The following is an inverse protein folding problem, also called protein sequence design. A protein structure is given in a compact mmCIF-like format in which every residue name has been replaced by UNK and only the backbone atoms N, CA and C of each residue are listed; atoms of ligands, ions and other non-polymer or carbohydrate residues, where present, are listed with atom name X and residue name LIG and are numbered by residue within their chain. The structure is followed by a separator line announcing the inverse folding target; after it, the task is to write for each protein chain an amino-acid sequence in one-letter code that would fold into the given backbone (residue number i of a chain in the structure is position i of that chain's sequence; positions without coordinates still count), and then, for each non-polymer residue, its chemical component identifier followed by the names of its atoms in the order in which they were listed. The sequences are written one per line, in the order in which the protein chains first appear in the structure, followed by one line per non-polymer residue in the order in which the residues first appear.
data_IF_267655687192
#
_entry.id   IF_267655687192
#
_cell.length_a   1.000
_cell.length_b   1.000
_cell.length_c   1.000
_cell.angle_alpha   90.00
_cell.angle_beta   90.00
_cell.angle_gamma   90.00
#
_symmetry.space_group_name_H-M   'P 1'
#
loop_
_entity.id
_entity.type
_entity.pdbx_description
1 polymer ?
#
# COMPACT_ATOMS: atom_id res chain seq x y z
N UNK A 1 -20.03 5.32 -6.03
CA UNK A 1 -19.24 5.02 -4.90
C UNK A 1 -18.02 5.92 -4.92
N UNK A 2 -18.18 7.10 -3.49
CA UNK A 2 -17.26 7.71 -3.37
C UNK A 2 -16.06 7.19 -3.77
N UNK A 3 -15.12 8.38 -4.26
CA UNK A 3 -13.33 8.17 -4.89
C UNK A 3 -12.49 7.53 -3.60
N UNK A 4 -12.98 8.24 -2.95
CA UNK A 4 -12.14 8.18 -1.37
C UNK A 4 -11.95 6.58 -0.52
N UNK A 5 -13.62 5.87 -1.17
CA UNK A 5 -13.72 4.67 -0.52
C UNK A 5 -12.92 3.68 -1.22
N UNK A 6 -13.38 4.13 -2.75
CA UNK A 6 -12.37 2.83 -3.62
C UNK A 6 -10.49 2.74 -3.04
N UNK A 7 -10.32 4.23 -2.85
CA UNK A 7 -8.75 4.41 -2.35
C UNK A 7 -8.53 3.96 -1.21
N UNK A 8 -9.56 3.88 -0.37
CA UNK A 8 -9.08 3.63 1.06
C UNK A 8 -9.11 1.94 0.89
N UNK A 9 -10.26 1.04 -0.08
CA UNK A 9 -10.07 0.00 -0.38
C UNK A 9 -8.97 -0.63 -0.48
N UNK A 10 -8.94 -0.39 -1.83
CA UNK A 10 -7.55 -0.41 -2.68
C UNK A 10 -6.33 -0.18 -1.81
N UNK A 11 -5.94 0.59 -1.10
CA UNK A 11 -4.66 0.93 -0.10
C UNK A 11 -5.30 -0.14 0.69
N UNK A 12 -6.21 0.02 1.86
CA UNK A 12 -5.66 -1.51 2.71
C UNK A 12 -5.35 -2.61 2.16
N UNK A 13 -6.40 -2.68 0.89
CA UNK A 13 -5.82 -4.16 0.29
C UNK A 13 -4.29 -4.54 -0.08
N UNK A 14 -3.81 -3.71 -0.85
CA UNK A 14 -2.43 -3.44 -1.09
C UNK A 14 -1.11 -3.47 0.11
N UNK A 15 -1.44 -2.68 1.03
CA UNK A 15 -0.69 -2.51 2.09
C UNK A 15 -0.79 -4.13 2.72
N UNK A 16 -1.58 -4.91 3.05
CA UNK A 16 -1.89 -5.88 3.79
C UNK A 16 -1.28 -6.59 2.85
N UNK A 17 -1.64 -7.12 1.37
CA UNK A 17 -0.81 -8.02 0.44
C UNK A 17 0.49 -8.11 0.05
N UNK A 18 1.03 -6.77 0.68
CA UNK A 18 2.74 -6.73 0.39
C UNK A 18 3.21 -7.21 1.22
N UNK A 19 2.58 -7.37 2.76
CA UNK A 19 3.41 -8.16 3.78
C UNK A 19 3.53 -9.24 3.27
N UNK A 20 2.81 -9.99 2.55
CA UNK A 20 3.48 -11.87 2.44
C UNK A 20 3.68 -11.79 0.89
N UNK A 21 4.26 -11.07 0.11
CA UNK A 21 4.49 -10.70 -0.92
C UNK A 21 5.63 -9.62 -1.42
N UNK A 22 6.62 -9.66 -2.20
CA UNK A 22 7.82 -8.70 -2.49
C UNK A 22 6.49 -7.63 -3.09
N UNK A 23 7.39 -5.58 -2.68
CA UNK A 23 6.84 -4.85 -3.20
C UNK A 23 6.25 -4.52 -4.74
N UNK A 24 7.80 -5.00 -5.56
CA UNK A 24 7.87 -5.16 -6.65
C UNK A 24 6.74 -6.49 -7.46
N UNK A 25 6.49 -7.23 -7.29
CA UNK A 25 5.80 -8.19 -7.42
C UNK A 25 4.45 -7.76 -7.56
N UNK A 26 3.75 -7.49 -6.06
CA UNK A 26 2.84 -6.86 -5.45
C UNK A 26 2.39 -5.70 -6.60
N UNK A 27 3.39 -4.65 -6.81
CA UNK A 27 3.02 -3.44 -7.63
C UNK A 27 2.81 -3.88 -9.76
N UNK A 28 3.73 -4.93 -9.66
CA UNK A 28 3.91 -5.27 -11.12
C UNK A 28 1.93 -6.41 -10.99
N UNK A 29 1.72 -7.09 -10.48
CA UNK A 29 0.27 -6.82 -10.55
C UNK A 29 -0.86 -6.17 -10.20
N UNK A 30 -0.47 -5.49 -9.54
CA UNK A 30 -1.76 -3.99 -9.41
C UNK A 30 -1.81 -3.49 -10.74
N UNK A 31 -0.89 -2.46 -11.29
CA UNK A 31 -0.36 -1.56 -12.52
C UNK A 31 -2.06 -2.73 -13.75
N UNK A 32 -1.56 -3.54 -14.26
CA UNK A 32 -2.72 -3.91 -14.97
C UNK A 32 -4.60 -3.97 -14.50
N UNK A 33 -4.58 -4.80 -13.21
CA UNK A 33 -5.68 -4.97 -12.15
C UNK A 33 -6.29 -3.28 -12.14
N UNK A 34 -5.54 -2.55 -11.57
CA UNK A 34 -6.14 -1.46 -11.50
C UNK A 34 -6.13 -0.01 -12.62
N UNK A 35 -5.69 -0.56 -14.22
CA UNK A 35 -5.78 -0.02 -15.16
C UNK A 35 -7.15 -0.57 -15.54
N UNK A 36 -7.64 -1.70 -15.24
CA UNK A 36 -8.83 -2.05 -15.93
C UNK A 36 -10.44 -1.79 -14.84
N UNK A 37 -9.47 -1.99 -13.53
CA UNK A 37 -11.25 -1.54 -12.70
C UNK A 37 -10.85 0.56 -12.97
N UNK A 38 -10.09 0.89 -12.97
CA UNK A 38 -10.29 2.33 -13.48
C UNK A 38 -11.10 3.28 -14.69
N UNK A 39 -10.51 2.51 -15.54
CA UNK A 39 -12.03 2.31 -16.93
C UNK A 39 -13.37 1.94 -16.24
N UNK A 40 -13.40 0.61 -16.02
CA UNK A 40 -14.54 0.32 -15.48
C UNK A 40 -15.63 1.22 -14.65
N UNK A 41 -14.50 2.19 -13.93
CA UNK A 41 -15.73 2.71 -12.30
C UNK A 41 -15.72 4.26 -13.18
N UNK A 42 -14.72 4.31 -14.29
CA UNK A 42 -14.95 6.00 -15.06
C UNK A 42 -13.76 6.95 -14.14
N UNK A 43 -12.93 6.27 -13.49
CA UNK A 43 -12.00 7.25 -12.86
C UNK A 43 -10.39 6.96 -13.66
N UNK A 44 -9.77 8.14 -13.53
CA UNK A 44 -8.56 8.53 -13.99
C UNK A 44 -7.68 7.38 -13.58
N UNK A 45 -7.30 6.36 -14.99
CA UNK A 45 -6.12 5.27 -14.07
C UNK A 45 -5.24 5.26 -13.27
N UNK A 46 -4.57 6.56 -13.35
CA UNK A 46 -3.43 7.20 -12.73
C UNK A 46 -3.91 6.86 -11.17
N UNK A 47 -5.03 7.63 -10.65
CA UNK A 47 -5.35 7.51 -9.36
C UNK A 47 -5.16 6.18 -8.68
N UNK A 48 -5.98 5.04 -9.53
CA UNK A 48 -6.04 4.02 -8.45
C UNK A 48 -4.40 3.03 -8.97
N UNK A 49 -4.17 3.07 -9.80
CA UNK A 49 -2.67 2.92 -10.42
C UNK A 49 -1.56 3.07 -9.29
N UNK A 50 -1.23 4.72 -9.20
CA UNK A 50 -0.72 5.01 -8.35
C UNK A 50 -0.75 4.65 -6.54
N UNK A 51 -2.60 4.71 -6.49
CA UNK A 51 -2.34 4.66 -4.82
C UNK A 51 -2.59 3.16 -4.54
N UNK A 52 -2.25 2.09 -5.65
CA UNK A 52 -1.95 0.71 -5.24
C UNK A 52 -0.38 0.39 -5.32
N UNK A 53 0.68 1.15 -5.96
CA UNK A 53 2.26 1.77 -6.02
C UNK A 53 2.27 1.95 -4.71
N UNK A 54 1.88 3.06 -4.28
CA UNK A 54 1.81 3.64 -3.05
C UNK A 54 1.91 2.47 -1.68
N UNK A 55 0.26 1.84 -1.83
CA UNK A 55 0.14 1.07 -0.86
C UNK A 55 1.16 -0.19 -0.91
N UNK A 56 1.69 -0.91 -1.93
CA UNK A 56 2.51 -1.88 -2.05
C UNK A 56 3.83 -2.31 -1.57
N UNK A 57 4.38 -0.92 -1.51
CA UNK A 57 5.31 -0.27 -0.92
C UNK A 57 5.58 0.31 1.00
N UNK A 58 4.61 0.10 1.50
CA UNK A 58 4.55 0.12 2.69
C UNK A 58 4.13 -1.17 3.16
N UNK A 59 4.98 -2.10 3.51
CA UNK A 59 5.01 -3.25 4.16
C UNK A 59 5.80 -2.89 5.50
N UNK A 60 5.07 -3.29 6.66
CA UNK A 60 5.66 -2.78 7.94
C UNK A 60 5.64 -3.96 9.18
N UNK A 61 4.89 -4.77 8.62
CA UNK A 61 4.33 -5.82 9.73
C UNK A 61 5.62 -7.36 9.91
N UNK A 62 5.77 -7.56 8.52
CA UNK A 62 6.43 -8.91 8.68
C UNK A 62 7.81 -8.58 7.85
N UNK A 63 8.84 -9.39 8.59
CA UNK A 63 10.55 -10.01 7.87
C UNK A 63 10.64 -10.13 6.52
N UNK A 64 9.45 -10.83 5.95
CA UNK A 64 9.05 -11.55 4.43
C UNK A 64 9.23 -10.58 3.30
N UNK A 65 8.52 -9.64 3.74
CA UNK A 65 8.31 -8.45 2.62
C UNK A 65 9.70 -7.39 2.05
N UNK A 66 10.32 -7.05 2.74
CA UNK A 66 11.40 -6.67 2.76
C UNK A 66 13.24 -6.66 3.36
N UNK A 67 14.07 -6.48 2.34
CA UNK A 67 15.52 -6.94 3.19
C UNK A 67 15.43 -5.83 4.62
N UNK A 68 15.51 -4.74 4.90
CA UNK A 68 15.77 -4.03 5.86
C UNK A 68 14.69 -4.86 6.99
N UNK A 69 13.93 -5.24 7.25
CA UNK A 69 12.96 -5.92 8.20
C UNK A 69 13.39 -7.04 8.31
N UNK A 70 14.02 -8.42 7.27
CA UNK A 70 14.52 -9.33 7.47
C UNK A 70 15.73 -8.85 8.31
N UNK A 71 16.85 -7.87 7.60
CA UNK A 71 17.88 -7.68 8.43
C UNK A 71 17.52 -7.65 10.30
N UNK A 72 16.88 -6.88 10.31
CA UNK A 72 16.67 -6.07 12.14
C UNK A 72 16.13 -7.68 12.37
N UNK A 73 15.19 -8.56 11.77
CA UNK A 73 14.90 -9.28 12.17
C UNK A 73 15.56 -10.61 12.86
N UNK A 74 16.52 -10.39 12.17
CA UNK A 74 17.75 -11.60 12.27
C UNK A 74 18.67 -10.89 12.98
N UNK A 75 18.60 -10.14 14.32
CA UNK A 75 19.70 -9.70 14.80
C UNK A 75 19.00 -10.09 16.17
N UNK A 76 17.99 -11.10 16.08
CA UNK A 76 17.55 -12.09 17.24
C UNK A 76 17.06 -11.05 18.58
N UNK A 77 16.61 -9.50 18.39
CA UNK A 77 16.80 -8.85 19.45
C UNK A 77 14.90 -8.70 19.46
N UNK A 78 14.64 -9.05 18.23
CA UNK A 78 12.86 -8.67 17.46
C UNK A 78 12.30 -9.92 17.31
N UNK A 79 10.79 -9.68 17.80
CA UNK A 79 10.40 -11.37 17.52
C UNK A 79 8.96 -10.70 16.76
N UNK A 80 8.62 -11.85 15.95
CA UNK A 80 7.21 -11.59 15.22
C UNK A 80 6.13 -11.07 15.54
N UNK A 81 6.06 -10.85 16.81
CA UNK A 81 4.78 -10.66 17.30
C UNK A 81 4.69 -9.12 17.65
N UNK A 82 6.18 -8.78 17.95
CA UNK A 82 6.77 -7.46 18.38
C UNK A 82 6.30 -6.48 16.86
N UNK A 83 7.29 -7.06 15.94
CA UNK A 83 7.08 -6.08 14.87
C UNK A 83 5.79 -5.77 14.07
N UNK A 84 5.00 -7.44 14.24
CA UNK A 84 3.47 -7.08 13.69
C UNK A 84 2.36 -6.32 14.49
N UNK A 85 3.10 -5.72 16.14
CA UNK A 85 1.99 -4.89 16.68
C UNK A 85 2.83 -3.50 16.09
N UNK A 86 3.67 -3.26 15.82
CA UNK A 86 4.18 -1.84 15.24
C UNK A 86 4.10 -1.75 14.47
N UNK A 87 4.18 -2.80 13.25
CA UNK A 87 3.72 -2.44 11.55
C UNK A 87 2.24 -2.01 11.59
N UNK A 88 1.16 -2.69 12.49
CA UNK A 88 -0.40 -2.39 12.37
C UNK A 88 -0.26 -0.71 12.20
N UNK A 89 0.44 -0.14 13.63
CA UNK A 89 0.01 1.46 13.66
C UNK A 89 1.06 2.06 12.69
N UNK A 90 1.92 1.92 11.85
CA UNK A 90 2.48 1.81 10.55
C UNK A 90 1.89 1.84 9.37
N UNK A 91 1.21 1.04 9.03
CA UNK A 91 0.46 0.30 8.45
C UNK A 91 -0.98 1.24 7.87
N UNK A 92 -1.39 1.64 9.59
CA UNK A 92 -2.95 2.80 9.50
C UNK A 92 -2.59 3.97 9.13
N UNK A 93 -1.37 4.35 9.30
CA UNK A 93 -0.84 5.37 9.28
C UNK A 93 -0.83 5.80 7.38
N UNK A 94 0.34 4.76 7.03
CA UNK A 94 -0.10 4.83 5.69
C UNK A 94 -0.96 4.97 4.66
N UNK A 95 -2.07 3.85 5.12
CA UNK A 95 -3.53 4.10 4.13
C UNK A 95 -4.35 5.36 4.85
N UNK A 96 -3.78 6.53 5.68
CA UNK A 96 -4.56 7.36 5.93
C UNK A 96 -3.61 8.54 5.19
N UNK A 97 -2.36 8.56 4.86
CA UNK A 97 -1.53 8.96 4.50
C UNK A 97 -1.62 8.90 2.89
N UNK A 98 -1.74 7.80 2.27
CA UNK A 98 -2.20 7.19 0.62
C UNK A 98 -3.76 8.11 0.68
N UNK A 99 -4.65 7.88 1.35
CA UNK A 99 -6.22 8.37 1.33
C UNK A 99 -5.75 10.29 0.77
N UNK A 100 -5.46 10.95 1.65
CA UNK A 100 -4.94 12.17 2.04
C UNK A 100 -3.92 12.65 0.34
N UNK A 101 -3.45 11.51 0.19
CA UNK A 101 -2.51 12.18 -0.94
C UNK A 101 -3.34 11.76 -2.00
N UNK A 102 -4.09 10.85 -2.48
CA UNK A 102 -5.12 10.43 -3.66
C UNK A 102 -6.10 11.53 -3.75
N UNK A 103 -6.40 12.05 -2.11
CA UNK A 103 -7.58 13.00 -2.09
C UNK A 103 -7.63 14.49 -2.54
N UNK A 104 -6.27 15.05 -1.99
CA UNK A 104 -6.05 16.26 -1.56
C UNK A 104 -4.41 16.94 -2.28
N UNK A 105 -3.20 15.85 -2.74
CA UNK A 105 -2.21 16.44 -3.26
C UNK A 105 -2.35 16.19 -4.83
N UNK A 106 -2.77 14.96 -5.14
CA UNK A 106 -2.76 14.69 -6.41
C UNK A 106 -3.42 15.40 -7.42
N UNK A 107 -4.83 16.23 -6.89
CA UNK A 107 -5.90 16.60 -7.68
C UNK A 107 -4.95 18.14 -7.61
N UNK A 108 -4.26 18.48 -6.59
CA UNK A 108 -3.91 20.06 -6.62
C UNK A 108 -2.56 19.83 -7.43
N UNK A 109 -1.61 18.80 -7.63
CA UNK A 109 -0.27 19.00 -8.43
C UNK A 109 -0.83 18.79 -9.92
N UNK A 110 -1.35 17.75 -10.04
CA UNK A 110 -2.13 17.44 -11.33
C UNK A 110 -3.65 17.49 -11.74
N UNK A 111 -3.87 19.11 -12.14
CA UNK A 111 -5.13 19.35 -12.60
C UNK A 111 -5.79 18.71 -13.80
#
# INVERSE_FOLDING_TARGET
VPPVVIVAVVGALFVFLTEITSNTATSTMAMPIMAGAAVGLGIAPLALMATAALAASMAFMLPVATPPNAIVFGSGYMTIPQMVRAGIWMNIIAIVLIIATATWLVPVLIP
#
